data_IF_192047254053
#
_entry.id   IF_192047254053
#
_cell.length_a   1.000
_cell.length_b   1.000
_cell.length_c   1.000
_cell.angle_alpha   90.00
_cell.angle_beta   90.00
_cell.angle_gamma   90.00
#
_symmetry.space_group_name_H-M   'P 1'
#
loop_
_entity.id
_entity.type
_entity.pdbx_description
1 polymer ?
#
# COMPACT_ATOMS: atom_id res chain seq x y z
N UNK A 1 3.57 -9.15 -13.34
CA UNK A 1 2.76 -8.05 -13.61
C UNK A 1 2.10 -7.63 -14.93
N UNK A 2 1.40 -6.93 -15.23
CA UNK A 2 1.27 -5.90 -16.49
C UNK A 2 2.74 -4.84 -16.56
N UNK A 3 3.25 -4.77 -17.66
CA UNK A 3 3.89 -3.99 -17.98
C UNK A 3 3.32 -2.20 -18.43
N UNK A 4 2.01 -2.00 -17.61
CA UNK A 4 2.03 -0.80 -17.76
C UNK A 4 2.52 0.09 -16.07
N UNK A 5 3.27 -0.97 -15.17
CA UNK A 5 3.19 -0.63 -13.76
C UNK A 5 5.22 -0.77 -13.54
N UNK A 6 5.69 0.45 -13.24
CA UNK A 6 7.09 0.04 -12.72
C UNK A 6 7.04 -0.43 -11.64
N UNK A 7 8.04 -1.64 -10.34
CA UNK A 7 7.95 -2.01 -9.32
C UNK A 7 9.14 -1.41 -9.10
N UNK A 8 8.83 -1.07 -7.75
CA UNK A 8 10.28 -0.61 -6.60
C UNK A 8 10.34 -1.55 -5.34
N UNK A 9 11.32 -2.30 -5.38
CA UNK A 9 11.35 -2.94 -3.92
C UNK A 9 12.34 -2.18 -2.85
N UNK A 10 12.21 -2.18 -1.59
CA UNK A 10 12.75 -1.54 -0.99
C UNK A 10 13.46 -2.43 0.17
N UNK A 11 14.76 -3.03 0.36
CA UNK A 11 15.15 -4.03 1.24
C UNK A 11 15.96 -3.65 1.90
N UNK A 12 15.83 -3.29 3.13
CA UNK A 12 16.38 -2.90 4.56
C UNK A 12 17.08 -4.11 5.23
N UNK A 13 17.03 -5.48 4.72
CA UNK A 13 18.08 -6.43 5.05
C UNK A 13 19.70 -6.63 4.15
N UNK A 14 19.51 -5.74 2.61
CA UNK A 14 20.68 -6.07 2.00
C UNK A 14 20.26 -7.31 0.88
N UNK A 15 19.21 -8.45 0.97
CA UNK A 15 19.44 -9.68 0.41
C UNK A 15 18.53 -9.52 -0.92
N UNK A 16 19.09 -8.36 -1.46
CA UNK A 16 18.61 -7.92 -3.19
C UNK A 16 18.39 -9.42 -3.89
N UNK A 17 19.16 -10.72 -3.88
CA UNK A 17 19.71 -11.89 -4.70
C UNK A 17 19.09 -12.54 -4.68
N UNK A 18 17.94 -12.75 -3.04
CA UNK A 18 16.86 -13.55 -2.70
C UNK A 18 15.70 -13.18 -3.82
N UNK A 19 15.65 -12.24 -4.28
CA UNK A 19 14.79 -12.33 -5.66
C UNK A 19 15.18 -12.54 -6.46
N UNK A 20 16.24 -12.76 -6.84
CA UNK A 20 16.21 -13.33 -8.46
C UNK A 20 15.76 -14.84 -8.92
N UNK A 21 15.13 -15.66 -8.04
CA UNK A 21 14.09 -16.39 -8.21
C UNK A 21 12.92 -16.08 -9.07
N UNK A 22 12.24 -14.69 -8.84
CA UNK A 22 11.06 -14.36 -9.40
C UNK A 22 11.72 -13.86 -10.81
N UNK A 23 11.18 -14.23 -11.79
CA UNK A 23 10.80 -13.81 -13.42
C UNK A 23 10.81 -12.04 -13.24
N UNK A 24 9.86 -11.58 -12.64
CA UNK A 24 8.95 -10.69 -12.50
C UNK A 24 9.98 -9.57 -11.41
N UNK A 25 10.95 -9.70 -10.81
CA UNK A 25 11.99 -9.03 -9.87
C UNK A 25 13.26 -8.57 -10.72
N UNK A 26 13.57 -8.88 -11.63
CA UNK A 26 14.64 -8.78 -12.16
C UNK A 26 14.17 -7.88 -13.05
N UNK A 27 13.21 -7.28 -13.48
CA UNK A 27 12.55 -5.90 -13.84
C UNK A 27 12.02 -4.96 -12.85
N UNK A 28 12.09 -5.24 -11.89
CA UNK A 28 12.38 -4.34 -10.42
C UNK A 28 12.92 -3.22 -10.44
N UNK A 29 12.99 -2.40 -9.69
CA UNK A 29 14.32 -1.60 -9.50
C UNK A 29 14.08 -1.67 -8.01
N UNK A 30 15.42 -2.10 -8.02
CA UNK A 30 15.59 -2.42 -6.19
C UNK A 30 16.89 -1.17 -5.49
N UNK A 31 16.21 -0.95 -4.47
CA UNK A 31 16.72 -0.30 -3.23
C UNK A 31 17.61 -0.47 -2.23
N UNK A 32 18.54 -0.79 -1.94
CA UNK A 32 19.01 -1.59 -1.00
C UNK A 32 19.91 -0.52 0.15
N UNK A 33 19.12 -0.39 1.64
CA UNK A 33 19.22 0.71 2.75
C UNK A 33 19.87 -0.23 3.80
N UNK A 34 20.70 -0.65 4.70
CA UNK A 34 20.49 -1.24 5.69
C UNK A 34 19.46 -0.90 6.72
N UNK A 35 18.94 -1.39 7.75
CA UNK A 35 18.03 -1.06 8.65
C UNK A 35 17.05 -0.07 8.60
N UNK A 36 16.62 0.55 7.68
CA UNK A 36 15.86 2.00 7.08
C UNK A 36 14.78 1.27 7.13
N UNK A 37 13.42 2.09 7.20
CA UNK A 37 11.83 2.35 7.53
C UNK A 37 11.61 2.53 5.96
N UNK A 38 10.38 1.95 5.87
CA UNK A 38 9.27 2.00 4.50
C UNK A 38 9.34 3.61 3.95
N UNK A 39 9.07 4.54 4.90
CA UNK A 39 8.99 5.50 5.08
C UNK A 39 10.10 6.60 4.67
N UNK A 40 11.14 6.56 5.57
CA UNK A 40 12.42 7.08 5.39
C UNK A 40 13.19 6.40 3.85
N UNK A 41 12.72 5.61 2.59
CA UNK A 41 12.64 4.71 1.39
C UNK A 41 12.20 5.95 0.81
N UNK A 42 10.59 5.65 0.96
CA UNK A 42 9.24 6.77 -0.07
C UNK A 42 9.86 8.02 -0.15
N UNK A 43 10.43 8.47 0.71
CA UNK A 43 10.78 10.25 1.26
C UNK A 43 11.98 10.23 0.30
N UNK A 44 13.18 9.48 0.14
CA UNK A 44 14.21 9.53 -0.76
C UNK A 44 14.09 9.22 -2.13
N UNK A 45 13.29 8.20 -2.44
CA UNK A 45 13.12 7.44 -3.80
C UNK A 45 11.89 7.96 -4.45
N UNK A 46 10.75 8.15 -3.80
CA UNK A 46 9.84 8.81 -4.27
C UNK A 46 10.06 10.40 -4.27
N UNK A 47 11.18 10.78 -4.52
CA UNK A 47 10.95 12.45 -5.01
C UNK A 47 9.69 12.74 -5.91
N UNK A 48 9.58 13.92 -5.74
CA UNK A 48 7.91 14.48 -6.94
C UNK A 48 8.74 14.09 -8.68
N UNK A 49 9.73 14.61 -8.72
CA UNK A 49 10.19 14.58 -9.82
C UNK A 49 10.21 13.20 -10.85
N UNK A 50 10.39 12.12 -9.23
CA UNK A 50 10.20 10.68 -10.05
C UNK A 50 9.11 10.14 -9.88
N UNK A 51 8.00 10.92 -9.19
CA UNK A 51 6.67 10.21 -9.10
C UNK A 51 5.79 10.72 -9.97
N UNK A 52 6.13 12.16 -10.69
CA UNK A 52 5.60 13.06 -11.64
C UNK A 52 4.83 12.82 -12.68
N UNK A 53 5.58 11.34 -13.21
CA UNK A 53 5.57 10.60 -14.46
C UNK A 53 4.32 9.74 -14.22
N UNK A 54 3.31 9.41 -13.14
CA UNK A 54 2.76 8.54 -12.77
C UNK A 54 1.82 9.02 -12.59
N UNK A 55 0.66 7.98 -12.87
CA UNK A 55 -0.80 8.46 -12.69
C UNK A 55 -1.28 8.00 -11.10
N UNK A 56 -0.83 7.40 -10.68
CA UNK A 56 -1.02 6.71 -9.40
C UNK A 56 0.15 5.76 -8.59
N UNK A 57 0.56 6.19 -7.14
CA UNK A 57 1.51 5.43 -6.49
C UNK A 57 0.60 4.53 -5.61
N UNK A 58 1.31 2.88 -5.97
CA UNK A 58 1.12 2.32 -4.69
C UNK A 58 2.27 1.92 -3.92
N UNK A 59 1.98 2.13 -2.32
CA UNK A 59 2.94 1.78 -1.17
C UNK A 59 2.16 0.81 -0.43
N UNK A 60 3.07 -0.13 -0.40
CA UNK A 60 2.75 -1.10 0.54
C UNK A 60 4.01 -1.49 1.20
N UNK A 61 3.35 -2.53 2.34
CA UNK A 61 4.19 -3.44 3.41
C UNK A 61 4.55 -4.67 2.99
N UNK A 62 5.60 -5.36 2.96
CA UNK A 62 5.86 -7.00 2.83
C UNK A 62 4.91 -7.79 3.50
N UNK A 63 3.65 -7.30 4.15
CA UNK A 63 2.77 -8.58 5.08
C UNK A 63 1.41 -8.70 4.44
N UNK A 64 1.46 -7.77 2.82
CA UNK A 64 -0.02 -7.70 2.30
C UNK A 64 0.17 -9.07 1.29
N UNK A 65 -1.21 -9.67 1.27
CA UNK A 65 -1.42 -10.84 0.35
C UNK A 65 -1.88 -10.16 -0.54
N UNK A 66 -1.14 -10.39 -1.81
CA UNK A 66 -1.95 -9.08 -3.10
C UNK A 66 -2.01 -10.59 -4.15
N UNK A 67 -2.42 -11.48 -3.86
CA UNK A 67 -2.45 -12.64 -4.78
C UNK A 67 -3.64 -12.63 -5.50
N UNK A 68 -4.89 -12.17 -4.96
CA UNK A 68 -6.02 -11.94 -5.38
C UNK A 68 -6.58 -10.04 -6.09
N UNK A 69 -5.08 -9.51 -5.63
CA UNK A 69 -5.18 -8.01 -5.94
C UNK A 69 -5.25 -7.61 -7.65
N UNK A 70 -6.15 -7.23 -8.10
CA UNK A 70 -5.82 -6.39 -9.63
C UNK A 70 -5.78 -5.36 -9.16
N UNK A 71 -4.72 -4.50 -9.62
CA UNK A 71 -4.22 -3.29 -9.71
C UNK A 71 -5.22 -2.44 -10.83
N UNK A 72 -4.99 -2.89 -11.72
CA UNK A 72 -6.08 -2.24 -12.82
C UNK A 72 -7.72 -2.16 -12.55
N UNK A 73 -8.29 -3.21 -12.19
CA UNK A 73 -9.72 -2.99 -11.70
C UNK A 73 -9.81 -2.34 -10.36
N UNK A 74 -9.04 -2.29 -9.72
CA UNK A 74 -8.60 -1.28 -8.49
C UNK A 74 -8.63 0.19 -8.96
N UNK A 75 -7.91 0.55 -9.85
CA UNK A 75 -7.58 1.76 -10.66
C UNK A 75 -9.07 2.06 -11.21
N UNK A 76 -9.60 1.28 -12.05
CA UNK A 76 -10.92 1.78 -12.43
C UNK A 76 -11.87 2.10 -11.32
N UNK A 77 -11.70 1.49 -10.08
CA UNK A 77 -12.59 1.93 -9.13
C UNK A 77 -12.47 3.71 -8.41
N UNK A 78 -10.61 3.45 -8.20
CA UNK A 78 -9.93 4.91 -7.54
C UNK A 78 -10.79 6.06 -8.49
N UNK A 79 -10.61 5.89 -9.89
CA UNK A 79 -11.16 6.90 -11.10
C UNK A 79 -12.56 6.94 -10.79
N UNK A 80 -13.20 5.94 -10.73
CA UNK A 80 -15.08 5.98 -10.75
C UNK A 80 -15.62 6.62 -9.81
N UNK A 81 -14.68 6.70 -8.81
CA UNK A 81 -15.55 7.19 -6.98
C UNK A 81 -14.50 9.11 -6.58
N UNK A 82 -13.46 9.23 -7.68
CA UNK A 82 -12.78 10.41 -7.52
C UNK A 82 -11.81 10.52 -6.15
N UNK A 83 -11.17 9.09 -5.86
CA UNK A 83 -10.26 8.65 -4.61
C UNK A 83 -8.87 9.24 -4.33
N UNK A 84 -8.47 10.24 -4.01
CA UNK A 84 -7.08 10.95 -4.03
C UNK A 84 -6.20 9.63 -2.88
N UNK A 85 -6.48 9.22 -1.95
CA UNK A 85 -6.31 8.50 -1.22
C UNK A 85 -7.39 7.98 -0.89
N UNK A 86 -6.77 5.71 -0.96
CA UNK A 86 -7.76 5.02 -0.68
C UNK A 86 -6.90 3.67 -0.26
N UNK A 87 -6.96 2.70 0.20
CA UNK A 87 -6.54 1.30 0.39
C UNK A 87 -8.01 0.18 -0.06
N UNK A 88 -7.18 -1.21 -0.34
CA UNK A 88 -8.28 -2.58 -0.68
C UNK A 88 -8.60 -2.49 0.64
N UNK A 89 -9.80 -3.09 0.71
CA UNK A 89 -11.05 -3.72 2.20
C UNK A 89 -10.16 -4.83 2.23
N UNK A 90 -9.59 -5.04 3.85
CA UNK A 90 -9.18 -6.29 4.00
C UNK A 90 -9.96 -7.46 4.88
N UNK A 91 -9.93 -8.56 4.52
CA UNK A 91 -11.10 -9.72 4.83
C UNK A 91 -10.98 -9.33 6.47
N UNK A 92 -12.12 -9.59 7.29
CA UNK A 92 -12.24 -9.44 8.69
C UNK A 92 -11.69 -10.49 9.76
N UNK A 93 -11.21 -12.08 9.14
CA UNK A 93 -10.95 -12.70 9.54
C UNK A 93 -9.60 -12.84 10.45
N UNK A 94 -9.06 -11.91 10.75
CA UNK A 94 -8.06 -11.85 11.17
C UNK A 94 -7.94 -10.74 12.31
N UNK A 95 -9.22 -10.45 12.75
CA UNK A 95 -9.34 -9.21 13.28
C UNK A 95 -8.59 -8.15 13.04
N UNK A 96 -9.82 -6.19 12.34
CA UNK A 96 -8.40 -5.28 12.36
C UNK A 96 -8.68 -4.53 13.33
N UNK A 97 -7.60 -3.94 13.25
CA UNK A 97 -6.89 -2.45 13.68
C UNK A 97 -8.32 -1.18 13.87
N UNK A 98 -8.78 -1.13 12.54
CA UNK A 98 -9.99 0.19 11.85
C UNK A 98 -11.13 -0.69 11.21
N UNK A 99 -11.73 -0.84 11.34
CA UNK A 99 -13.09 -0.76 11.00
C UNK A 99 -13.32 0.14 9.58
N UNK A 100 -12.93 0.54 9.35
CA UNK A 100 -12.62 1.76 7.94
C UNK A 100 -11.97 0.82 7.31
N UNK A 101 -10.89 -0.44 7.50
CA UNK A 101 -10.31 -0.92 6.28
C UNK A 101 -11.01 -2.31 6.11
N UNK A 102 -12.15 -2.69 7.58
CA UNK A 102 -12.89 -4.07 6.50
C UNK A 102 -13.34 -3.74 5.49
N UNK A 103 -13.33 -5.25 4.16
CA UNK A 103 -14.01 -5.24 3.45
C UNK A 103 -15.46 -5.76 3.38
N UNK A 104 -16.55 -4.40 3.10
CA UNK A 104 -17.71 -4.57 3.33
C UNK A 104 -18.62 -5.50 1.58
N UNK A 105 -19.28 -6.40 1.75
CA UNK A 105 -19.21 -7.01 0.41
C UNK A 105 -20.35 -6.62 -0.12
N UNK A 106 -21.30 -5.50 0.24
CA UNK A 106 -22.91 -4.86 -0.38
C UNK A 106 -22.47 -3.58 -1.04
N UNK A 107 -21.05 -3.29 -1.46
CA UNK A 107 -20.58 -1.70 -1.81
C UNK A 107 -19.13 -1.80 -2.68
N UNK A 108 -19.27 -0.94 -3.26
CA UNK A 108 -17.77 -0.87 -4.33
C UNK A 108 -16.99 -0.53 -3.19
N UNK A 109 -17.10 0.71 -2.58
CA UNK A 109 -16.91 1.56 -1.86
C UNK A 109 -17.66 2.10 -0.25
N UNK A 110 -16.68 2.50 0.57
CA UNK A 110 -17.46 3.11 1.08
C UNK A 110 -15.98 4.19 2.42
N UNK A 111 -16.83 5.48 2.34
CA UNK A 111 -16.21 6.70 2.99
C UNK A 111 -16.25 6.80 4.63
N UNK A 112 -17.35 6.05 4.93
CA UNK A 112 -17.30 6.41 6.56
C UNK A 112 -17.76 4.77 6.82
N UNK A 113 -17.22 5.14 8.68
CA UNK A 113 -17.42 3.99 9.15
C UNK A 113 -17.57 4.13 10.66
N UNK A 114 -18.41 3.63 11.59
CA UNK A 114 -18.51 3.42 12.98
C UNK A 114 -17.06 2.84 13.73
N UNK A 115 -16.51 3.69 14.17
CA UNK A 115 -15.10 3.16 14.35
C UNK A 115 -15.36 2.77 16.80
N UNK A 116 -14.59 2.07 16.88
CA UNK A 116 -14.59 1.23 18.49
C UNK A 116 -14.69 2.81 18.88
N UNK A 117 -15.65 2.62 20.19
CA UNK A 117 -15.49 4.03 20.75
C UNK A 117 -13.95 4.01 22.08
N UNK A 118 -13.85 5.49 22.48
CA UNK A 118 -12.43 5.37 23.13
C UNK A 118 -10.94 4.89 22.09
N UNK A 119 -11.47 4.34 21.41
CA UNK A 119 -10.30 3.74 20.59
C UNK A 119 -9.64 5.25 19.99
N UNK A 120 -8.73 5.52 20.57
CA UNK A 120 -7.70 6.59 20.43
C UNK A 120 -8.40 8.03 20.88
N UNK A 121 -7.76 8.21 22.03
CA UNK A 121 -8.56 9.12 22.64
C UNK A 121 -8.49 10.91 22.69
N UNK A 122 -7.34 11.25 21.84
CA UNK A 122 -6.66 12.46 22.15
C UNK A 122 -5.79 13.00 20.35
N UNK A 123 -7.01 13.77 19.80
CA UNK A 123 -6.97 13.82 18.18
C UNK A 123 -5.69 14.77 17.80
N UNK A 124 -5.20 15.15 19.01
CA UNK A 124 -3.83 15.85 18.84
C UNK A 124 -2.38 15.41 18.74
N UNK A 125 -2.56 13.85 19.12
CA UNK A 125 -1.58 12.56 18.92
C UNK A 125 -1.26 12.54 17.91
N UNK A 126 -0.24 11.59 17.09
CA UNK A 126 -0.19 11.03 16.11
C UNK A 126 -1.05 10.54 15.90
N UNK A 127 -1.65 10.29 14.17
CA UNK A 127 -2.64 9.17 14.32
C UNK A 127 -2.50 7.96 15.11
N UNK A 128 -3.00 7.17 15.90
CA UNK A 128 -2.87 6.54 17.06
C UNK A 128 -2.45 5.12 15.98
N UNK A 129 -1.54 4.57 15.98
CA UNK A 129 -0.44 3.63 15.40
C UNK A 129 -1.25 2.38 16.04
N UNK A 130 -1.58 1.39 15.33
CA UNK A 130 -0.99 -0.02 16.30
C UNK A 130 -0.36 -0.57 16.11
#
# INVERSE_FOLDING_TARGET
>A
FSENFTIMLFHYDGRTTEWDEFEWSKRAIHVSVSKQTKWWYAKRFLHPDVVARYDYIFIWDEDLGVQHFNAEEYIKLVRKHGLEISQPGLEPDRGLTWQMTKRRGDREVHKVTEERPGWCSDPHLPPCAA
#
